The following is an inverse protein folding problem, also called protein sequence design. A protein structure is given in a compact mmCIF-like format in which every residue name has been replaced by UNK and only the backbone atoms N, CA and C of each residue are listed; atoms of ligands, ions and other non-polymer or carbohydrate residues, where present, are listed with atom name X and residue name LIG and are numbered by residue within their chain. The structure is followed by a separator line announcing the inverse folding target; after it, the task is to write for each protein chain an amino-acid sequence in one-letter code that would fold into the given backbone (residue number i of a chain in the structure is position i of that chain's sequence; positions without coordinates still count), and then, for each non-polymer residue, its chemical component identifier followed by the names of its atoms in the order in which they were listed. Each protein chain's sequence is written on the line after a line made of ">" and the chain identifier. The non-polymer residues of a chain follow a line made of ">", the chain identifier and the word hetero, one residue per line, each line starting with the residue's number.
data_IF_250578814678
#
_entry.id   IF_250578814678
#
_cell.length_a   1.000
_cell.length_b   1.000
_cell.length_c   1.000
_cell.angle_alpha   90.00
_cell.angle_beta   90.00
_cell.angle_gamma   90.00
#
_symmetry.space_group_name_H-M   'P 1'
#
loop_
_entity.id
_entity.type
_entity.pdbx_description
1 polymer ?
#
# COMPACT_ATOMS: atom_id res chain seq x y z
N UNK A 1 -23.77 11.37 -6.21
CA UNK A 1 -23.12 9.96 -6.20
C UNK A 1 -23.91 9.53 -5.23
N UNK A 2 -24.23 7.95 -5.73
CA UNK A 2 -24.84 6.96 -4.21
C UNK A 2 -23.30 6.94 -3.47
N UNK A 3 -24.00 6.21 -2.33
CA UNK A 3 -22.95 5.24 -1.35
C UNK A 3 -22.07 4.24 -1.94
N UNK A 4 -23.07 3.68 -2.40
CA UNK A 4 -22.58 2.53 -3.38
C UNK A 4 -21.19 2.69 -4.31
N UNK A 5 -21.72 4.10 -5.19
CA UNK A 5 -20.55 4.32 -6.35
C UNK A 5 -19.46 4.99 -5.67
N UNK A 6 -19.35 5.63 -3.66
CA UNK A 6 -18.27 6.18 -3.43
C UNK A 6 -17.12 5.14 -3.27
N UNK A 7 -17.73 3.42 -2.78
CA UNK A 7 -16.91 2.73 -2.05
C UNK A 7 -16.61 2.00 -3.17
N UNK A 8 -17.32 1.85 -4.45
CA UNK A 8 -16.50 1.39 -5.84
C UNK A 8 -15.71 2.01 -6.01
N UNK A 9 -15.62 3.74 -6.37
CA UNK A 9 -14.96 4.06 -6.58
C UNK A 9 -13.29 3.99 -5.72
N UNK A 10 -13.38 4.28 -4.41
CA UNK A 10 -12.53 4.44 -3.39
C UNK A 10 -11.72 2.87 -3.17
N UNK A 11 -12.49 1.83 -3.54
CA UNK A 11 -11.70 0.72 -3.84
C UNK A 11 -11.33 0.28 -4.86
N UNK A 12 -11.44 1.08 -6.25
CA UNK A 12 -10.97 0.87 -7.53
C UNK A 12 -9.17 1.93 -7.40
N UNK A 13 -9.66 3.17 -6.36
CA UNK A 13 -8.30 3.97 -6.45
C UNK A 13 -7.87 3.19 -5.20
N UNK A 14 -7.71 2.67 -4.05
CA UNK A 14 -7.29 2.19 -3.06
C UNK A 14 -5.85 1.13 -3.96
N UNK A 15 -6.78 -0.10 -4.71
CA UNK A 15 -6.02 -0.81 -5.53
C UNK A 15 -5.30 -0.32 -6.53
N UNK A 16 -5.35 0.61 -7.13
CA UNK A 16 -4.76 0.96 -8.26
C UNK A 16 -3.89 1.91 -8.23
N UNK A 17 -4.34 2.92 -6.77
CA UNK A 17 -2.65 3.19 -6.10
C UNK A 17 -1.72 2.64 -5.12
N UNK A 18 -2.23 1.83 -4.61
CA UNK A 18 -1.04 0.76 -4.19
C UNK A 18 0.09 -0.01 -5.19
N UNK A 19 -0.87 -0.57 -5.92
CA UNK A 19 -0.09 -1.35 -7.47
C UNK A 19 0.72 -0.23 -7.96
N UNK A 20 0.29 1.00 -8.91
CA UNK A 20 1.38 1.97 -8.72
C UNK A 20 2.64 2.45 -7.72
N UNK A 21 2.38 2.60 -6.55
CA UNK A 21 3.42 2.70 -5.78
C UNK A 21 4.54 1.61 -5.78
N UNK A 22 3.68 0.70 -5.80
CA UNK A 22 4.40 -0.86 -5.16
C UNK A 22 5.38 -1.09 -6.85
N UNK A 23 5.18 -1.15 -7.80
CA UNK A 23 5.52 -0.39 -9.16
C UNK A 23 7.07 0.57 -9.06
N UNK A 24 6.30 1.98 -8.51
CA UNK A 24 7.35 2.94 -8.89
C UNK A 24 8.63 2.81 -7.55
N UNK A 25 8.14 2.01 -6.37
CA UNK A 25 8.91 1.46 -5.47
C UNK A 25 9.90 0.35 -6.21
N UNK A 26 9.95 -0.73 -6.89
CA UNK A 26 10.73 -1.06 -7.62
C UNK A 26 11.57 -0.41 -8.93
N UNK A 27 10.80 0.72 -9.40
CA UNK A 27 11.84 1.12 -10.15
C UNK A 27 12.58 1.98 -9.12
N UNK A 28 12.19 2.68 -8.40
CA UNK A 28 13.43 3.43 -7.56
C UNK A 28 14.44 2.57 -6.97
N UNK A 29 13.95 1.85 -6.59
CA UNK A 29 15.15 0.66 -6.34
C UNK A 29 16.54 -0.05 -7.32
N UNK A 30 15.63 0.22 -8.56
CA UNK A 30 16.41 -0.55 -9.48
C UNK A 30 17.75 0.75 -9.86
N UNK A 31 17.37 1.93 -9.49
CA UNK A 31 18.03 3.13 -9.91
C UNK A 31 19.06 3.32 -8.71
N UNK A 32 18.99 2.65 -7.63
CA UNK A 32 19.83 2.95 -6.72
C UNK A 32 18.95 3.94 -5.60
N UNK A 33 17.87 4.48 -5.46
CA UNK A 33 17.22 5.39 -4.62
C UNK A 33 16.85 4.39 -3.66
N UNK A 34 17.32 3.42 -2.42
CA UNK A 34 16.88 2.63 -1.85
C UNK A 34 15.84 3.07 -1.06
N UNK A 35 16.03 4.43 -0.55
CA UNK A 35 15.08 5.12 1.05
C UNK A 35 13.64 5.67 0.38
N UNK A 36 13.63 6.62 -1.50
CA UNK A 36 12.75 6.45 -2.06
C UNK A 36 11.60 5.18 -2.27
N UNK A 37 12.38 4.06 -2.79
CA UNK A 37 11.50 2.94 -2.71
C UNK A 37 11.23 2.24 -1.22
N UNK A 38 11.80 2.53 -0.42
CA UNK A 38 10.90 2.28 1.30
C UNK A 38 10.14 3.01 1.35
N UNK A 39 10.11 4.56 1.07
CA UNK A 39 8.68 5.19 1.44
C UNK A 39 7.84 4.91 0.53
N UNK A 40 7.94 5.03 -0.67
CA UNK A 40 6.90 4.23 -2.08
C UNK A 40 6.47 3.51 -1.69
N UNK A 41 7.01 2.40 -0.65
CA UNK A 41 6.20 1.16 -0.64
C UNK A 41 5.81 1.07 0.64
N UNK A 42 6.09 1.72 1.82
CA UNK A 42 6.17 2.05 3.24
C UNK A 42 5.49 0.68 4.05
N UNK A 43 4.19 0.19 3.51
CA UNK A 43 3.59 -0.86 4.21
C UNK A 43 4.64 -2.32 4.12
N UNK A 44 5.27 -2.70 2.46
CA UNK A 44 6.28 -3.74 2.89
C UNK A 44 7.41 -2.69 3.60
N UNK A 45 8.16 -1.97 3.49
CA UNK A 45 9.06 -1.70 4.79
C UNK A 45 8.56 -1.73 5.91
N UNK A 46 7.67 -1.44 6.93
CA UNK A 46 7.00 -1.88 8.01
C UNK A 46 7.03 -2.79 8.44
N UNK A 47 6.23 -3.69 7.36
CA UNK A 47 5.81 -5.10 8.30
C UNK A 47 7.24 -5.95 7.88
N UNK A 48 8.19 -6.01 6.65
CA UNK A 48 9.65 -6.49 7.01
C UNK A 48 10.29 -5.86 8.10
N UNK A 49 10.22 -4.84 8.12
CA UNK A 49 11.46 -4.42 10.11
C UNK A 49 10.43 -5.21 11.02
N UNK A 50 9.53 -6.19 10.47
CA UNK A 50 9.08 -6.84 12.19
C UNK A 50 9.40 -8.33 12.28
N UNK A 51 10.13 -8.58 10.69
CA UNK A 51 10.16 -9.99 10.60
C UNK A 51 11.73 -10.06 10.92
N UNK A 52 12.43 -11.02 11.93
CA UNK A 52 13.89 -11.14 12.35
C UNK A 52 14.01 -11.87 11.41
N UNK A 53 15.47 -11.32 10.71
CA UNK A 53 16.81 -12.23 9.94
C UNK A 53 16.86 -13.11 10.76
N UNK A 54 16.74 -14.57 11.23
CA UNK A 54 17.44 -15.27 11.75
C UNK A 54 18.48 -16.45 10.71
N UNK A 55 19.57 -16.47 10.70
CA UNK A 55 20.36 -17.08 9.92
C UNK A 55 21.01 -18.09 10.36
N UNK A 56 19.67 -19.25 10.41
CA UNK A 56 20.06 -20.75 11.09
C UNK A 56 21.03 -21.38 10.15
N UNK A 57 21.13 -20.72 8.92
CA UNK A 57 22.07 -21.76 7.60
C UNK A 57 23.66 -21.80 8.33
N UNK A 58 24.32 -22.58 7.60
CA UNK A 58 25.88 -22.55 7.62
C UNK A 58 26.36 -21.44 6.91
N UNK A 59 27.79 -21.18 7.05
CA UNK A 59 28.15 -20.09 5.67
C UNK A 59 28.01 -21.06 4.36
N UNK A 60 28.06 -22.34 4.65
CA UNK A 60 28.49 -22.94 2.83
C UNK A 60 26.75 -23.88 2.72
N UNK A 61 25.99 -23.40 3.49
CA UNK A 61 24.45 -23.09 3.13
C UNK A 61 23.46 -22.52 3.76
N UNK A 62 22.91 -20.99 3.78
CA UNK A 62 22.28 -20.33 4.19
C UNK A 62 21.08 -20.86 4.11
N UNK A 63 20.11 -21.29 4.93
CA UNK A 63 19.18 -21.74 5.45
C UNK A 63 18.37 -19.96 5.92
N UNK A 64 17.63 -19.52 5.38
CA UNK A 64 17.12 -18.25 6.09
C UNK A 64 15.92 -18.76 7.37
N UNK A 65 16.03 -18.77 8.12
CA UNK A 65 14.44 -18.72 8.75
C UNK A 65 14.10 -16.84 8.46
N UNK A 66 12.76 -16.77 8.64
CA UNK A 66 12.00 -15.70 7.92
C UNK A 66 11.47 -15.71 6.74
N UNK A 67 12.47 -16.70 5.84
CA UNK A 67 12.17 -16.45 4.37
C UNK A 67 10.59 -16.28 3.83
N UNK A 68 9.76 -17.11 4.50
CA UNK A 68 8.28 -17.24 4.57
C UNK A 68 7.57 -16.15 4.88
N UNK A 69 8.40 -16.21 6.24
CA UNK A 69 7.46 -14.63 6.86
C UNK A 69 7.42 -13.89 5.95
N UNK A 70 8.82 -13.31 5.18
CA UNK A 70 9.00 -11.97 4.52
C UNK A 70 8.10 -11.79 3.49
N UNK A 71 7.88 -13.57 2.86
CA UNK A 71 7.04 -13.83 1.42
C UNK A 71 5.79 -13.37 2.05
N UNK A 72 5.06 -13.72 3.13
CA UNK A 72 3.67 -13.59 3.98
C UNK A 72 3.73 -11.87 3.79
N UNK A 73 4.51 -11.30 4.62
CA UNK A 73 4.97 -9.82 4.86
C UNK A 73 4.78 -8.69 3.29
N UNK A 74 5.54 -9.51 2.41
CA UNK A 74 5.32 -8.60 1.52
C UNK A 74 3.63 -9.07 0.23
N UNK A 75 3.42 -10.01 0.86
CA UNK A 75 1.56 -10.31 0.20
C UNK A 75 0.53 -9.22 0.84
N UNK A 76 1.50 -9.55 2.45
CA UNK A 76 0.34 -8.38 3.39
C UNK A 76 0.53 -6.98 3.27
N UNK A 77 1.33 -6.69 2.61
CA UNK A 77 1.41 -5.56 2.39
C UNK A 77 0.63 -5.06 1.04
N UNK A 78 -0.07 -5.54 0.27
CA UNK A 78 -0.75 -5.38 -0.45
C UNK A 78 -1.81 -5.15 0.08
N UNK A 79 -3.10 -5.93 0.50
CA UNK A 79 -4.10 -5.44 1.38
C UNK A 79 -4.09 -4.23 2.32
N UNK A 80 -2.79 -4.39 2.93
CA UNK A 80 -2.40 -3.10 3.62
C UNK A 80 -3.00 -2.22 3.23
N UNK A 81 -1.94 -1.85 1.52
CA UNK A 81 -2.27 -0.76 0.81
C UNK A 81 -3.55 -0.47 0.85
N UNK A 82 -4.14 -0.96 -0.25
CA UNK A 82 -5.50 -1.26 -0.75
C UNK A 82 -6.79 -0.74 0.73
N UNK A 83 -6.58 -1.12 1.68
CA UNK A 83 -7.42 -0.55 2.85
C UNK A 83 -6.97 0.66 3.23
N UNK A 84 -5.62 1.09 3.65
CA UNK A 84 -5.27 2.23 3.93
C UNK A 84 -5.08 3.25 2.58
N UNK A 85 -5.25 3.44 1.36
CA UNK A 85 -5.34 4.10 0.15
C UNK A 85 -6.47 3.94 -0.02
N UNK A 86 -7.76 2.84 0.40
CA UNK A 86 -8.78 2.61 -0.09
C UNK A 86 -10.10 3.67 0.75
N UNK A 87 -9.47 3.47 1.51
CA UNK A 87 -10.57 4.23 2.97
C UNK A 87 -9.79 6.27 3.03
N UNK A 88 -8.43 6.22 2.43
CA UNK A 88 -8.30 7.64 2.12
C UNK A 88 -8.76 8.48 1.03
N UNK A 89 -8.87 7.60 -0.03
CA UNK A 89 -10.00 7.73 -1.16
C UNK A 89 -11.39 8.11 -0.93
N UNK A 90 -11.85 7.11 -0.12
CA UNK A 90 -13.55 7.14 0.39
C UNK A 90 -13.82 8.41 1.18
N UNK A 91 -12.94 8.87 1.77
CA UNK A 91 -12.94 10.32 2.54
C UNK A 91 -12.77 11.48 2.30
N UNK A 92 -11.92 11.43 1.32
CA UNK A 92 -11.35 11.95 0.11
C UNK A 92 -13.02 12.59 -0.84
N UNK A 93 -13.31 11.43 -1.26
CA UNK A 93 -14.42 11.56 -2.30
C UNK A 93 -15.77 12.18 -1.56
N UNK A 94 -15.76 11.39 -0.55
CA UNK A 94 -17.33 11.69 0.91
C UNK A 94 -17.11 13.34 0.67
N UNK A 95 -16.19 13.62 1.31
CA UNK A 95 -15.92 15.24 1.82
C UNK A 95 -16.27 16.11 0.34
N UNK A 96 -15.75 15.45 -0.77
CA UNK A 96 -15.41 16.27 -2.55
C UNK A 96 -17.41 16.41 -2.16
N UNK A 97 -17.96 15.29 -2.34
CA UNK A 97 -19.45 15.24 -2.61
C UNK A 97 -19.91 15.90 -1.93
N UNK A 98 -20.20 16.19 -0.70
CA UNK A 98 -20.54 17.52 0.42
C UNK A 98 -20.33 18.45 -0.14
N UNK A 99 -19.09 18.82 -0.19
CA UNK A 99 -18.90 20.00 -0.70
C UNK A 99 -19.70 20.61 -1.75
N UNK A 100 -19.70 19.83 -2.98
CA UNK A 100 -21.21 20.21 -4.31
C UNK A 100 -22.18 19.82 -3.85
N UNK A 101 -22.97 19.44 -2.93
CA UNK A 101 -24.11 19.57 -2.20
C UNK A 101 -24.61 20.67 -1.68
N UNK A 102 -23.25 21.35 -0.67
CA UNK A 102 -23.24 22.60 -0.06
C UNK A 102 -23.57 23.84 -1.60
N UNK A 103 -22.88 23.61 -2.68
CA UNK A 103 -22.47 24.67 -3.64
C UNK A 103 -23.79 24.69 -4.74
N UNK A 104 -24.45 23.56 -4.56
CA UNK A 104 -25.85 23.67 -5.64
C UNK A 104 -26.74 24.88 -4.86
N UNK A 105 -27.31 26.03 -4.85
CA UNK A 105 -28.36 26.72 -4.53
C UNK A 105 -29.45 25.63 -5.19
N UNK A 106 -30.41 25.62 -4.28
CA UNK A 106 -31.92 24.67 -4.40
C UNK A 106 -32.81 26.40 -5.71
N UNK A 107 -32.43 25.85 -6.77
CA UNK A 107 -32.62 26.47 -7.44
C UNK A 107 -35.29 26.14 -7.62
#
# INVERSE_FOLDING_TARGET
>A
MTLTRRILLALIIGVALTLALAWLSFEANEVGYEGLSNVLFWQNTFLQSRVASLDIGTPDDPLREGTLLMFLGFILSFPVGFVVYGVGAFVVISKLAERQGTARPRA
#
